data_IF_971716644439
#
_entry.id   IF_971716644439
#
_cell.length_a   1.000
_cell.length_b   1.000
_cell.length_c   1.000
_cell.angle_alpha   90.00
_cell.angle_beta   90.00
_cell.angle_gamma   90.00
#
_symmetry.space_group_name_H-M   'P 1'
#
loop_
_entity.id
_entity.type
_entity.pdbx_description
1 polymer ?
#
# COMPACT_ATOMS: atom_id res chain seq x y z
N UNK A 1 -0.19 -0.31 -21.40
CA UNK A 1 0.10 0.63 -20.50
C UNK A 1 -0.86 1.34 -19.23
N UNK A 2 -1.80 1.87 -20.23
CA UNK A 2 -3.08 2.55 -19.06
C UNK A 2 -3.23 2.12 -18.03
N UNK A 3 -3.52 0.70 -17.86
CA UNK A 3 -4.28 -0.19 -16.94
C UNK A 3 -3.21 -0.32 -15.94
N UNK A 4 -2.37 -0.42 -15.76
CA UNK A 4 -0.88 -0.26 -14.84
C UNK A 4 -0.53 0.84 -14.19
N UNK A 5 -0.43 1.92 -14.97
CA UNK A 5 -0.54 3.26 -14.62
C UNK A 5 -1.18 3.57 -13.71
N UNK A 6 -2.78 3.35 -13.91
CA UNK A 6 -3.98 4.11 -13.21
C UNK A 6 -4.03 2.86 -11.98
N UNK A 7 -3.52 1.48 -11.75
CA UNK A 7 -2.64 0.69 -10.74
C UNK A 7 -1.50 1.48 -9.75
N UNK A 8 -0.55 1.71 -10.55
CA UNK A 8 0.84 2.58 -10.08
C UNK A 8 -0.12 4.39 -8.98
N UNK A 9 -1.04 4.87 -9.58
CA UNK A 9 -1.65 5.80 -9.42
C UNK A 9 -2.31 5.31 -7.64
N UNK A 10 -3.38 4.68 -8.11
CA UNK A 10 -4.28 4.43 -6.81
C UNK A 10 -3.66 3.54 -5.70
N UNK A 11 -2.39 2.43 -5.88
CA UNK A 11 -1.68 2.18 -5.07
C UNK A 11 -0.65 2.43 -4.62
N UNK A 12 0.30 3.45 -5.08
CA UNK A 12 1.44 4.29 -4.23
C UNK A 12 0.96 5.35 -4.65
N UNK A 13 1.10 6.38 -5.57
CA UNK A 13 1.19 7.69 -5.84
C UNK A 13 -0.16 8.08 -4.65
N UNK A 14 -1.44 7.90 -4.71
CA UNK A 14 -2.32 8.68 -3.52
C UNK A 14 -1.82 8.65 -2.02
N UNK A 15 -0.82 7.62 -1.61
CA UNK A 15 -0.55 6.93 -0.77
C UNK A 15 0.86 7.54 -0.16
N UNK A 16 1.78 7.88 -1.33
CA UNK A 16 3.17 7.41 -0.81
C UNK A 16 4.00 8.72 -1.58
N UNK A 17 3.38 9.47 -2.60
CA UNK A 17 3.99 10.56 -3.49
C UNK A 17 2.94 11.89 -3.08
N UNK A 18 2.69 12.46 -2.13
CA UNK A 18 2.57 13.82 -1.90
C UNK A 18 2.98 14.55 -1.37
N UNK A 19 3.15 15.93 -1.06
CA UNK A 19 4.22 16.95 -0.63
C UNK A 19 4.62 16.97 0.66
N UNK A 20 5.30 16.69 1.34
CA UNK A 20 6.06 17.12 2.23
C UNK A 20 5.97 15.29 3.19
N UNK A 21 5.99 14.50 2.26
CA UNK A 21 6.17 13.35 2.90
C UNK A 21 7.21 12.58 2.71
N UNK A 22 7.95 12.27 4.09
CA UNK A 22 8.82 10.86 4.12
C UNK A 22 8.94 10.31 4.78
N UNK A 23 9.21 8.62 3.99
CA UNK A 23 8.90 8.06 4.64
C UNK A 23 10.17 6.86 4.74
N UNK A 24 10.42 6.01 5.60
CA UNK A 24 11.19 5.14 5.70
C UNK A 24 11.05 3.50 4.74
N UNK A 25 11.82 2.98 4.54
CA UNK A 25 11.49 1.70 3.82
C UNK A 25 10.25 0.95 4.44
N UNK A 26 10.80 0.64 5.88
CA UNK A 26 9.69 -0.15 6.36
C UNK A 26 8.52 0.49 6.51
N UNK A 27 8.16 1.76 6.75
CA UNK A 27 6.91 2.38 6.64
C UNK A 27 6.20 2.55 5.35
N UNK A 28 7.18 2.84 4.10
CA UNK A 28 6.83 2.67 3.12
C UNK A 28 5.86 1.26 2.75
N UNK A 29 6.59 -0.02 2.89
CA UNK A 29 6.12 -1.28 2.56
C UNK A 29 4.99 -1.90 3.39
N UNK A 30 5.12 -0.95 4.73
CA UNK A 30 4.07 -1.44 5.73
C UNK A 30 2.21 -0.84 4.94
N UNK A 31 2.51 0.27 4.58
CA UNK A 31 1.28 1.32 3.88
C UNK A 31 1.16 0.54 2.37
N UNK A 32 2.29 0.06 1.93
CA UNK A 32 1.52 -0.71 0.67
C UNK A 32 0.97 -1.89 0.46
N UNK A 33 2.08 -3.18 1.47
CA UNK A 33 1.17 -3.90 1.53
C UNK A 33 -0.19 -4.02 2.29
N UNK A 34 -0.82 -2.94 3.18
CA UNK A 34 -1.94 -2.39 3.57
C UNK A 34 -2.86 -2.03 2.37
N UNK A 35 -2.58 -1.34 1.42
CA UNK A 35 -3.23 -0.83 0.52
C UNK A 35 -3.45 -1.87 -0.62
N UNK A 36 -2.33 -2.95 -0.92
CA UNK A 36 -2.77 -4.16 -1.78
C UNK A 36 -3.74 -4.72 -1.14
N UNK A 37 -3.66 -5.34 0.31
CA UNK A 37 -4.43 -6.00 0.62
C UNK A 37 -5.87 -5.70 0.50
N UNK A 38 -6.50 -4.32 1.08
CA UNK A 38 -7.67 -4.02 0.98
C UNK A 38 -7.95 -4.19 -0.52
N UNK A 39 -7.04 -2.87 -1.58
CA UNK A 39 -8.01 -3.31 -3.06
C UNK A 39 -8.36 -4.51 -3.66
N UNK A 40 -7.48 -5.69 -3.33
CA UNK A 40 -7.56 -6.91 -3.06
C UNK A 40 -8.76 -8.10 -2.32
N UNK A 41 -9.60 -7.13 -1.56
CA UNK A 41 -10.55 -8.02 -0.48
C UNK A 41 -9.29 -8.59 0.66
N UNK A 42 -8.46 -8.91 0.57
CA UNK A 42 -7.78 -9.55 1.63
C UNK A 42 -7.37 -9.31 2.64
N UNK A 43 -8.30 -7.62 2.92
CA UNK A 43 -7.67 -7.16 4.67
C UNK A 43 -7.46 -7.69 5.94
N UNK A 44 -8.14 -8.87 5.85
CA UNK A 44 -8.39 -10.02 7.07
C UNK A 44 -7.08 -10.59 7.07
N UNK A 45 -6.49 -11.17 6.34
CA UNK A 45 -5.40 -12.31 5.72
C UNK A 45 -4.07 -11.42 6.45
N UNK A 46 -4.05 -9.85 5.74
CA UNK A 46 -3.08 -9.05 6.31
C UNK A 46 -3.01 -8.45 7.40
N UNK A 47 -4.24 -8.44 8.37
CA UNK A 47 -4.32 -8.30 9.68
C UNK A 47 -4.35 -9.19 10.22
N UNK A 48 -4.39 -10.39 10.35
CA UNK A 48 -3.53 -11.56 11.08
C UNK A 48 -2.35 -11.75 11.04
N UNK A 49 -1.98 -11.94 9.92
CA UNK A 49 -0.84 -11.95 9.70
C UNK A 49 0.53 -11.06 10.65
N UNK A 50 -0.27 -9.42 10.68
CA UNK A 50 0.52 -8.32 11.35
C UNK A 50 0.29 -8.76 12.96
N UNK A 51 -0.78 -8.89 12.94
CA UNK A 51 -1.04 -9.17 15.03
C UNK A 51 -0.34 -10.32 15.43
N UNK A 52 0.32 -11.53 14.87
CA UNK A 52 0.56 -12.44 15.36
C UNK A 52 2.30 -12.02 15.10
N UNK A 53 3.32 -11.28 14.66
CA UNK A 53 4.22 -10.85 14.11
C UNK A 53 4.39 -9.88 15.76
#
# INVERSE_FOLDING_TARGET
>A
SGVIEAGCKTVIAHRLKQSGMFWSVKGANAILALRCSHLNSRFEDYWESRRAA
#
